data_IF_553827842636
#
_entry.id   IF_553827842636
#
_cell.length_a   1.000
_cell.length_b   1.000
_cell.length_c   1.000
_cell.angle_alpha   90.00
_cell.angle_beta   90.00
_cell.angle_gamma   90.00
#
_symmetry.space_group_name_H-M   'P 1'
#
loop_
_entity.id
_entity.type
_entity.pdbx_description
1 polymer ?
#
# COMPACT_ATOMS: atom_id res chain seq x y z
N UNK A 1 -1.82 1.75 -12.22
CA UNK A 1 -0.22 2.45 -12.04
C UNK A 1 -0.14 3.61 -13.21
N UNK A 2 0.51 4.33 -12.97
CA UNK A 2 1.09 5.32 -13.90
C UNK A 2 1.77 5.13 -15.23
N UNK A 3 1.43 5.99 -16.47
CA UNK A 3 0.94 5.66 -17.60
C UNK A 3 1.94 6.60 -18.18
N UNK A 4 2.69 7.10 -19.32
CA UNK A 4 3.22 7.53 -20.05
C UNK A 4 4.64 8.84 -19.49
N UNK A 5 5.36 7.70 -18.39
CA UNK A 5 6.67 8.20 -18.20
C UNK A 5 8.04 7.87 -18.79
N UNK A 6 8.97 8.02 -18.68
CA UNK A 6 10.15 7.96 -19.30
C UNK A 6 10.10 5.92 -19.12
N UNK A 7 11.14 5.25 -19.91
CA UNK A 7 11.30 3.79 -19.92
C UNK A 7 12.16 3.27 -18.62
N UNK A 8 12.96 4.38 -17.81
CA UNK A 8 13.94 4.34 -17.28
C UNK A 8 13.17 4.24 -15.68
N UNK A 9 11.83 4.87 -15.25
CA UNK A 9 11.15 5.14 -14.33
C UNK A 9 10.32 3.35 -13.83
N UNK A 10 9.74 2.80 -15.06
CA UNK A 10 9.22 1.25 -15.54
C UNK A 10 10.44 -0.03 -14.84
N UNK A 11 11.35 0.60 -15.17
CA UNK A 11 12.55 -0.37 -15.09
C UNK A 11 13.00 -0.43 -13.67
N UNK A 12 12.84 0.69 -12.49
CA UNK A 12 13.03 0.89 -11.32
C UNK A 12 12.55 -0.39 -10.58
N UNK A 13 13.41 -1.33 -9.62
CA UNK A 13 12.61 -2.10 -8.26
C UNK A 13 13.14 -1.98 -7.20
N UNK A 14 12.18 -1.21 -6.62
CA UNK A 14 12.07 -0.94 -5.08
C UNK A 14 12.08 -2.48 -4.05
N UNK A 15 13.51 -3.09 -3.90
CA UNK A 15 12.99 -4.46 -3.19
C UNK A 15 11.89 -4.63 -2.18
N UNK A 16 11.16 -4.13 -1.42
CA UNK A 16 10.09 -4.25 -0.10
C UNK A 16 10.14 -5.76 0.08
N UNK A 17 10.23 -6.52 1.27
CA UNK A 17 9.63 -6.96 1.89
C UNK A 17 8.24 -7.97 2.53
N UNK A 18 7.10 -8.16 1.64
CA UNK A 18 6.20 -8.84 2.34
C UNK A 18 6.04 -8.79 3.77
N UNK A 19 5.06 -8.53 4.45
CA UNK A 19 4.87 -9.07 5.85
C UNK A 19 3.60 -10.16 5.76
N UNK A 20 3.19 -11.30 5.72
CA UNK A 20 2.13 -12.40 6.31
C UNK A 20 1.53 -11.93 7.17
N UNK A 21 1.74 -11.82 8.66
CA UNK A 21 1.28 -11.11 9.60
C UNK A 21 0.46 -9.61 9.38
N UNK A 22 1.00 -9.37 9.13
CA UNK A 22 -0.04 -8.13 8.74
C UNK A 22 -0.66 -7.81 7.77
N UNK A 23 -0.59 -8.79 6.33
CA UNK A 23 -1.24 -9.20 5.54
C UNK A 23 -2.87 -9.81 6.14
N UNK A 24 -2.80 -11.13 7.09
CA UNK A 24 -3.91 -11.48 7.58
C UNK A 24 -4.21 -10.49 8.48
N UNK A 25 -4.11 -9.90 9.40
CA UNK A 25 -4.61 -8.71 9.87
C UNK A 25 -5.08 -7.70 9.72
N UNK A 26 -4.78 -7.39 8.27
CA UNK A 26 -5.72 -6.38 7.04
C UNK A 26 -6.72 -7.53 6.84
N UNK A 27 -6.51 -8.74 6.20
CA UNK A 27 -7.81 -9.70 5.97
C UNK A 27 -8.49 -9.54 6.73
N UNK A 28 -8.33 -9.75 8.38
CA UNK A 28 -9.28 -9.94 9.08
C UNK A 28 -9.92 -8.66 9.74
N UNK A 29 -9.28 -7.40 9.76
CA UNK A 29 -10.14 -6.21 9.84
C UNK A 29 -11.11 -6.29 8.37
N UNK A 30 -10.56 -6.22 7.26
CA UNK A 30 -11.10 -5.71 6.27
C UNK A 30 -12.41 -6.66 5.44
N UNK A 31 -12.31 -7.98 5.73
CA UNK A 31 -12.99 -9.18 5.59
C UNK A 31 -13.01 -9.41 4.27
N UNK A 32 -14.15 -9.14 3.89
CA UNK A 32 -14.78 -9.62 2.36
C UNK A 32 -14.46 -8.55 1.55
N UNK A 33 -14.09 -7.34 2.03
CA UNK A 33 -14.12 -5.84 0.93
C UNK A 33 -12.47 -5.98 0.55
N UNK A 34 -11.51 -6.89 1.02
CA UNK A 34 -10.49 -7.38 0.05
C UNK A 34 -10.12 -8.62 0.14
N UNK A 35 -8.87 -8.60 -1.19
CA UNK A 35 -8.51 -10.47 -0.73
C UNK A 35 -6.74 -10.08 -1.80
N UNK A 36 -6.31 -11.20 -0.94
CA UNK A 36 -4.51 -10.87 -1.44
C UNK A 36 -4.32 -10.91 -2.51
N UNK A 37 -3.49 -10.47 -3.77
CA UNK A 37 -3.17 -11.25 -4.34
C UNK A 37 -1.12 -10.95 -4.38
N UNK A 38 -0.36 -11.51 -4.65
CA UNK A 38 1.02 -11.57 -4.60
C UNK A 38 1.31 -11.89 -5.87
N UNK A 39 0.33 -11.81 -6.82
CA UNK A 39 1.30 -11.91 -8.97
C UNK A 39 1.91 -10.52 -8.96
N UNK A 40 2.38 -9.27 -8.67
CA UNK A 40 2.77 -8.30 -8.61
C UNK A 40 3.72 -7.60 -7.97
N UNK A 41 4.23 -6.51 -8.27
CA UNK A 41 5.09 -5.74 -6.59
C UNK A 41 4.86 -4.19 -6.77
N UNK A 42 5.33 -3.74 -6.01
CA UNK A 42 4.83 -2.67 -5.59
C UNK A 42 4.42 -1.14 -6.21
N UNK A 43 3.19 -0.73 -6.43
CA UNK A 43 3.17 0.49 -7.44
C UNK A 43 3.56 1.47 -7.31
N UNK A 44 4.04 2.51 -8.57
CA UNK A 44 4.93 3.40 -8.62
C UNK A 44 4.51 4.81 -7.48
N UNK A 45 3.23 5.04 -7.06
CA UNK A 45 2.38 6.01 -6.23
C UNK A 45 3.25 5.37 -4.54
N UNK A 46 3.72 4.19 -4.35
CA UNK A 46 4.12 3.64 -3.31
C UNK A 46 5.71 3.93 -3.48
N UNK A 47 6.40 3.40 -4.53
CA UNK A 47 7.83 2.58 -4.72
C UNK A 47 8.44 4.56 -4.58
N UNK A 48 8.30 5.10 -5.13
CA UNK A 48 8.62 6.71 -5.65
C UNK A 48 9.13 7.33 -4.22
N UNK A 49 7.96 7.13 -3.46
CA UNK A 49 8.02 7.81 -1.64
C UNK A 49 9.23 7.08 -0.74
N UNK A 50 8.65 5.41 -0.72
CA UNK A 50 9.84 4.87 -0.36
C UNK A 50 11.42 4.36 -0.31
N UNK A 51 11.69 4.89 -1.81
CA UNK A 51 12.73 4.77 -2.44
C UNK A 51 13.77 6.13 -1.48
N UNK A 52 13.04 6.91 -1.19
CA UNK A 52 14.00 7.89 -0.51
C UNK A 52 13.34 7.91 1.13
N UNK A 53 12.53 7.71 1.63
CA UNK A 53 12.37 7.23 2.87
C UNK A 53 13.37 6.26 3.24
N UNK A 54 13.27 5.08 2.55
CA UNK A 54 13.55 3.44 3.27
C UNK A 54 14.90 3.44 2.31
N UNK A 55 15.68 4.27 1.90
CA UNK A 55 16.29 3.38 0.39
C UNK A 55 16.86 1.85 0.45
N UNK A 56 17.11 2.04 1.57
CA UNK A 56 17.78 0.23 1.63
C UNK A 56 16.40 -0.95 1.91
N UNK A 57 15.70 -0.53 1.46
CA UNK A 57 14.12 -1.34 1.80
C UNK A 57 14.45 -2.00 2.97
N UNK A 58 14.59 -1.69 3.94
CA UNK A 58 14.74 -2.21 5.31
C UNK A 58 13.24 -2.35 6.34
N UNK A 59 12.45 -2.01 5.77
CA UNK A 59 10.89 -1.52 6.13
C UNK A 59 10.32 -2.61 5.35
N UNK A 60 9.29 -3.83 5.54
CA UNK A 60 8.47 -4.44 5.15
C UNK A 60 7.51 -3.82 4.40
N UNK A 61 6.56 -4.21 3.70
CA UNK A 61 5.88 -3.33 3.28
C UNK A 61 3.97 -4.62 2.95
N UNK A 62 3.06 -3.92 3.06
CA UNK A 62 1.97 -4.46 2.64
C UNK A 62 1.46 -3.47 1.81
N UNK A 63 0.68 -3.55 0.99
CA UNK A 63 0.38 -2.81 -0.07
C UNK A 63 -1.16 -3.05 -0.18
N UNK A 64 -2.14 -1.85 0.25
CA UNK A 64 -3.72 -2.07 -0.19
C UNK A 64 -3.93 -1.20 -0.94
N UNK A 65 -4.79 -1.87 -2.33
CA UNK A 65 -5.09 -1.50 -3.49
C UNK A 65 -6.43 -0.33 -2.94
N UNK A 66 -6.26 0.76 -3.49
CA UNK A 66 -7.73 1.49 -3.38
C UNK A 66 -8.92 1.22 -4.72
N UNK A 67 -10.60 0.71 -4.43
CA UNK A 67 -11.50 0.66 -5.07
C UNK A 67 -11.84 1.92 -5.67
N UNK A 68 -11.90 2.47 -7.25
CA UNK A 68 -12.33 3.22 -7.66
C UNK A 68 -13.97 3.02 -7.61
N UNK A 69 -14.83 2.33 -7.08
CA UNK A 69 -16.29 1.82 -7.05
C UNK A 69 -16.56 2.68 -5.57
N UNK A 70 -15.48 3.05 -4.84
CA UNK A 70 -15.93 3.12 -2.98
C UNK A 70 -16.52 5.02 -3.21
N UNK A 71 -17.24 5.55 -2.47
CA UNK A 71 -17.17 6.73 -2.15
C UNK A 71 -16.58 7.57 -1.48
N UNK A 72 -16.13 8.23 -1.07
CA UNK A 72 -15.14 9.05 0.10
C UNK A 72 -15.61 8.89 1.07
N UNK A 73 -16.71 8.69 1.34
CA UNK A 73 -17.15 7.93 3.03
C UNK A 73 -17.09 6.40 3.03
N UNK A 74 -17.38 5.55 1.87
CA UNK A 74 -16.93 4.18 2.29
C UNK A 74 -15.23 4.45 2.22
N UNK A 75 -14.85 4.77 1.67
CA UNK A 75 -13.22 4.74 1.65
C UNK A 75 -12.65 5.12 2.81
N UNK A 76 -13.45 6.39 3.38
CA UNK A 76 -13.02 6.86 4.75
C UNK A 76 -13.17 5.60 5.81
N UNK A 77 -14.85 4.88 5.68
CA UNK A 77 -14.53 3.79 6.59
C UNK A 77 -13.98 2.75 6.56
N UNK A 78 -13.98 2.36 5.70
CA UNK A 78 -12.58 1.30 5.21
C UNK A 78 -11.58 1.75 5.67
N UNK A 79 -10.62 2.54 5.86
CA UNK A 79 -9.79 2.91 6.48
C UNK A 79 -9.50 3.34 7.87
N UNK A 80 -10.35 3.70 9.04
CA UNK A 80 -10.97 3.49 9.72
C UNK A 80 -10.97 2.45 10.89
N UNK A 81 -10.93 1.26 10.05
CA UNK A 81 -11.13 -0.04 10.28
C UNK A 81 -9.46 -0.56 11.00
N UNK A 82 -8.41 0.28 10.03
CA UNK A 82 -7.12 -0.22 9.90
C UNK A 82 -6.34 0.40 11.09
N UNK A 83 -7.46 2.04 11.96
CA UNK A 83 -6.41 2.51 13.21
C UNK A 83 -6.00 1.61 14.19
N UNK A 84 -6.27 0.26 14.48
CA UNK A 84 -5.71 -0.31 15.81
C UNK A 84 -4.44 -0.81 15.52
N UNK A 85 -3.83 -1.16 14.27
CA UNK A 85 -2.06 -1.63 13.07
C UNK A 85 -1.55 -0.65 14.19
N UNK A 86 -2.30 0.87 14.16
CA UNK A 86 -1.43 1.88 14.76
C UNK A 86 -0.67 1.60 15.98
N UNK A 87 -1.29 1.07 17.05
CA UNK A 87 -1.04 0.54 18.48
C UNK A 87 -0.23 -0.97 18.25
N UNK A 88 -0.23 -1.32 17.24
CA UNK A 88 0.96 -2.55 17.18
C UNK A 88 1.89 -2.64 16.68
N UNK A 89 2.48 -0.89 16.13
CA UNK A 89 3.35 -0.63 16.01
C UNK A 89 3.63 -0.80 14.17
N UNK A 90 2.63 -0.45 13.87
CA UNK A 90 2.63 -0.11 12.00
C UNK A 90 2.15 1.11 11.81
N UNK A 91 3.58 1.72 10.30
CA UNK A 91 2.93 2.95 9.65
C UNK A 91 2.04 2.94 8.87
N UNK A 92 1.04 3.33 8.70
CA UNK A 92 -0.08 3.49 8.07
C UNK A 92 0.27 4.92 6.63
N UNK A 93 0.56 4.59 5.77
CA UNK A 93 0.71 5.58 4.94
C UNK A 93 -0.13 5.69 3.72
N UNK A 94 -0.35 7.18 3.10
CA UNK A 94 -1.00 7.12 2.19
C UNK A 94 -0.21 7.90 1.21
N UNK A 95 -0.04 8.03 -0.58
CA UNK A 95 0.53 8.45 -1.20
C UNK A 95 -0.50 8.55 -2.25
N UNK A 96 -0.17 10.12 -2.69
CA UNK A 96 -1.42 10.42 -3.85
C UNK A 96 -0.96 12.25 -4.07
N UNK A 97 -2.14 12.70 -5.22
CA UNK A 97 -1.91 14.33 -4.78
C UNK A 97 -3.22 14.39 -4.49
N UNK A 98 -3.41 16.01 -3.96
CA UNK A 98 -4.26 16.61 -3.77
C UNK A 98 -5.44 17.28 -4.66
N UNK A 99 -4.63 17.75 -5.47
CA UNK A 99 -5.24 18.71 -7.40
C UNK A 99 -6.45 17.54 -7.99
#
# INVERSE_FOLDING_TARGET
DMYGFPQELYEVVYPAKGDSNLTKEVQKLLGNSVSINDTWGIDHGMWTVLVHMFPDASIPVVQLSINKHLSPKEAYQLGTKLQSLRDEGYLIMGSGNIV
#
